data_IF_392203387536
#
_entry.id   IF_392203387536
#
_cell.length_a   1.000
_cell.length_b   1.000
_cell.length_c   1.000
_cell.angle_alpha   90.00
_cell.angle_beta   90.00
_cell.angle_gamma   90.00
#
_symmetry.space_group_name_H-M   'P 1'
#
loop_
_entity.id
_entity.type
_entity.pdbx_description
1 polymer ?
#
# COMPACT_ATOMS: atom_id res chain seq x y z
N UNK A 1 -11.61 28.87 15.79
CA UNK A 1 -11.92 27.30 16.81
C UNK A 1 -11.69 26.20 15.89
N UNK A 2 -10.13 25.72 15.77
CA UNK A 2 -9.61 24.89 14.64
C UNK A 2 -9.81 23.19 15.65
N UNK A 3 -10.08 23.59 16.60
CA UNK A 3 -9.83 22.24 17.90
C UNK A 3 -10.40 20.81 17.49
N UNK A 4 -11.45 20.63 16.39
CA UNK A 4 -11.99 19.24 16.16
C UNK A 4 -10.90 18.64 15.10
N UNK A 5 -10.09 19.16 14.01
CA UNK A 5 -9.37 18.66 12.92
C UNK A 5 -8.22 18.08 13.22
N UNK A 6 -7.37 18.95 14.21
CA UNK A 6 -6.51 18.39 14.91
C UNK A 6 -6.69 17.20 16.04
N UNK A 7 -7.53 17.24 16.94
CA UNK A 7 -7.93 16.43 18.03
C UNK A 7 -8.57 14.82 17.81
N UNK A 8 -9.71 14.80 16.58
CA UNK A 8 -10.26 13.95 15.76
C UNK A 8 -10.52 14.30 14.76
N UNK A 9 -10.23 13.60 13.88
CA UNK A 9 -10.00 13.65 12.60
C UNK A 9 -10.95 13.07 11.70
N UNK A 10 -11.65 11.89 12.92
CA UNK A 10 -12.78 11.11 11.71
C UNK A 10 -14.12 12.00 12.30
N UNK A 11 -14.02 12.75 13.76
CA UNK A 11 -15.09 12.66 14.11
C UNK A 11 -15.67 14.24 13.66
N UNK A 12 -14.37 15.11 12.91
CA UNK A 12 -14.74 16.41 11.98
C UNK A 12 -15.19 15.74 10.78
N UNK A 13 -14.79 14.55 9.87
CA UNK A 13 -14.55 14.63 8.85
C UNK A 13 -15.95 14.06 8.20
N UNK A 14 -16.87 13.48 9.18
CA UNK A 14 -17.93 12.62 9.94
C UNK A 14 -18.94 14.46 9.54
N UNK A 15 -18.62 14.97 10.61
CA UNK A 15 -19.34 16.51 10.45
C UNK A 15 -19.59 17.41 9.60
N UNK A 16 -18.05 16.96 8.75
CA UNK A 16 -18.15 18.09 7.28
C UNK A 16 -19.02 17.43 6.22
N UNK A 17 -18.86 16.08 6.43
CA UNK A 17 -19.72 15.05 5.33
C UNK A 17 -21.28 15.47 5.81
N UNK A 18 -21.99 15.74 6.86
CA UNK A 18 -22.81 15.64 7.07
C UNK A 18 -23.38 17.15 6.64
N UNK A 19 -22.38 18.40 7.15
CA UNK A 19 -22.53 19.45 6.79
C UNK A 19 -23.04 19.63 4.77
N UNK A 20 -22.21 19.17 4.01
CA UNK A 20 -21.98 19.18 2.93
C UNK A 20 -23.75 18.68 2.25
N UNK A 21 -23.50 17.25 2.84
CA UNK A 21 -25.54 16.78 2.72
C UNK A 21 -26.61 17.56 3.23
N UNK A 22 -26.14 18.72 3.76
CA UNK A 22 -27.26 19.80 4.56
C UNK A 22 -26.97 20.65 3.64
N UNK A 23 -26.09 21.03 2.67
CA UNK A 23 -26.42 22.31 2.09
C UNK A 23 -25.47 23.32 2.76
N UNK A 24 -25.18 23.31 3.69
CA UNK A 24 -24.49 24.36 4.61
C UNK A 24 -23.52 24.76 4.45
N UNK A 25 -23.13 25.49 3.45
CA UNK A 25 -21.88 25.17 2.81
C UNK A 25 -21.10 26.41 3.45
N UNK A 26 -21.51 27.75 3.70
CA UNK A 26 -21.51 28.65 4.82
C UNK A 26 -20.49 27.70 6.37
N UNK A 27 -20.89 26.79 6.77
CA UNK A 27 -20.22 25.92 7.92
C UNK A 27 -19.09 25.20 7.55
N UNK A 28 -18.79 24.81 5.98
CA UNK A 28 -17.70 24.33 6.05
C UNK A 28 -16.38 24.52 5.98
N UNK A 29 -15.17 23.83 6.24
CA UNK A 29 -13.86 23.97 6.68
C UNK A 29 -13.50 23.65 5.17
N UNK A 30 -13.63 24.48 4.38
CA UNK A 30 -13.16 24.58 2.95
C UNK A 30 -11.35 24.43 3.03
N UNK A 31 -10.67 24.71 3.75
CA UNK A 31 -9.14 24.77 3.68
C UNK A 31 -8.67 23.30 4.06
N UNK A 32 -9.64 22.53 5.12
CA UNK A 32 -8.97 21.18 5.62
C UNK A 32 -9.51 20.46 4.57
N UNK A 33 -10.43 20.53 4.51
CA UNK A 33 -11.49 19.76 3.08
C UNK A 33 -10.55 19.82 1.95
N UNK A 34 -10.11 20.27 1.39
CA UNK A 34 -9.35 20.67 0.41
C UNK A 34 -7.64 19.98 0.48
N UNK A 35 -7.09 20.08 1.79
CA UNK A 35 -5.89 19.40 2.06
C UNK A 35 -6.20 17.90 1.78
N UNK A 36 -7.54 17.50 2.79
CA UNK A 36 -7.75 15.96 2.71
C UNK A 36 -8.16 15.36 1.58
N UNK A 37 -8.83 16.16 0.90
CA UNK A 37 -8.97 15.97 -0.81
C UNK A 37 -7.68 15.54 -1.57
N UNK A 38 -6.95 16.11 -1.48
CA UNK A 38 -5.30 15.96 -2.34
C UNK A 38 -4.41 15.31 -1.35
N UNK A 39 -5.17 14.83 0.03
CA UNK A 39 -3.85 14.09 0.58
C UNK A 39 -4.51 12.43 0.04
N UNK A 40 -5.95 12.25 -0.08
CA UNK A 40 -6.88 10.80 -0.32
C UNK A 40 -5.92 10.17 -1.63
N UNK A 41 -5.28 10.99 -2.62
CA UNK A 41 -4.82 10.35 -3.48
C UNK A 41 -3.23 9.81 -3.64
N UNK A 42 -2.57 10.56 -2.54
CA UNK A 42 -1.23 9.84 -2.07
C UNK A 42 -1.34 9.09 -1.15
N UNK A 43 -2.31 8.96 0.21
CA UNK A 43 -2.66 7.96 1.42
C UNK A 43 -2.55 6.79 0.51
N UNK A 44 -3.85 6.56 -0.55
CA UNK A 44 -4.29 5.14 -1.40
C UNK A 44 -2.97 4.91 -1.86
N UNK A 45 -2.00 5.57 -2.75
CA UNK A 45 -0.51 5.16 -3.36
C UNK A 45 0.08 4.70 -2.37
N UNK A 46 0.34 5.49 -1.30
CA UNK A 46 1.32 5.13 -0.10
C UNK A 46 1.11 3.63 0.27
N UNK A 47 -0.21 3.29 0.97
CA UNK A 47 -0.52 2.39 1.66
C UNK A 47 -0.47 1.26 0.24
N UNK A 48 -0.72 1.25 -1.12
CA UNK A 48 -0.92 0.16 -1.76
C UNK A 48 0.76 -0.40 -1.98
N UNK A 49 1.65 0.72 -2.25
CA UNK A 49 2.91 0.94 -2.48
C UNK A 49 3.51 -0.26 -1.05
N UNK A 50 2.95 -0.10 0.01
CA UNK A 50 3.54 -0.45 1.48
C UNK A 50 3.10 -1.99 1.54
N UNK A 51 2.01 -2.12 1.50
CA UNK A 51 1.32 -3.62 0.78
C UNK A 51 2.54 -4.30 -0.28
N UNK A 52 2.28 -3.90 -1.34
CA UNK A 52 3.27 -4.31 -2.41
C UNK A 52 4.44 -4.73 -2.21
N UNK A 53 5.03 -3.75 -1.45
CA UNK A 53 6.85 -4.19 -0.46
C UNK A 53 6.85 -5.18 0.27
N UNK A 54 5.24 -5.21 0.52
CA UNK A 54 5.07 -6.15 1.91
C UNK A 54 5.50 -7.97 1.30
N UNK A 55 4.56 -7.79 0.02
CA UNK A 55 4.49 -9.22 -0.85
C UNK A 55 6.03 -9.27 -1.22
N UNK A 56 6.55 -8.47 -1.62
CA UNK A 56 7.46 -8.76 -2.50
C UNK A 56 8.97 -8.90 -1.07
N UNK A 57 8.95 -8.48 0.09
CA UNK A 57 9.45 -9.04 0.88
C UNK A 57 9.32 -10.33 1.14
N UNK A 58 8.04 -10.71 0.77
CA UNK A 58 7.48 -11.95 2.09
C UNK A 58 8.28 -13.51 0.48
N UNK A 59 8.08 -12.71 -0.35
CA UNK A 59 8.70 -13.50 -1.85
C UNK A 59 10.13 -13.31 -1.48
N UNK A 60 10.79 -12.54 -1.55
CA UNK A 60 12.59 -12.38 -1.01
C UNK A 60 12.70 -14.03 -0.24
N UNK A 61 12.01 -13.54 1.05
CA UNK A 61 11.85 -14.45 2.10
C UNK A 61 11.68 -16.38 2.04
N UNK A 62 10.65 -16.11 1.08
CA UNK A 62 10.09 -17.66 0.61
C UNK A 62 11.28 -18.41 -0.52
N UNK A 63 12.26 -17.11 -1.07
CA UNK A 63 13.27 -17.56 -2.38
C UNK A 63 14.51 -17.92 -1.32
N UNK A 64 14.99 -16.69 -0.87
CA UNK A 64 16.22 -17.09 0.07
C UNK A 64 16.00 -18.31 1.29
N UNK A 65 15.02 -17.99 2.14
CA UNK A 65 15.15 -18.84 3.28
C UNK A 65 13.95 -20.21 2.83
N UNK A 66 14.65 -20.83 1.73
CA UNK A 66 13.65 -22.14 1.71
C UNK A 66 13.67 -23.38 2.87
N UNK A 67 14.71 -23.54 3.70
CA UNK A 67 14.66 -24.31 4.46
C UNK A 67 13.19 -23.68 5.88
N UNK A 68 13.07 -22.34 5.60
CA UNK A 68 12.04 -21.85 6.59
C UNK A 68 10.71 -21.56 5.75
N UNK A 69 10.36 -22.04 4.30
CA UNK A 69 8.89 -21.92 3.77
C UNK A 69 7.93 -23.44 4.61
N UNK A 70 6.72 -22.54 4.72
CA UNK A 70 5.86 -22.84 5.67
C UNK A 70 4.44 -22.33 5.26
N UNK A 71 3.76 -23.62 5.47
CA UNK A 71 1.84 -23.11 4.76
C UNK A 71 1.65 -21.77 4.92
N UNK A 72 2.39 -21.29 6.40
CA UNK A 72 1.77 -20.03 7.05
C UNK A 72 2.20 -19.17 6.30
N UNK A 73 3.60 -18.94 6.13
CA UNK A 73 3.89 -17.91 4.90
C UNK A 73 3.48 -17.66 3.92
N UNK A 74 3.36 -19.34 2.96
CA UNK A 74 1.86 -19.03 1.43
C UNK A 74 1.04 -18.20 1.96
N UNK A 75 0.34 -18.50 3.30
CA UNK A 75 -1.03 -18.11 3.34
C UNK A 75 -0.89 -16.25 3.54
N UNK A 76 0.49 -16.00 4.14
CA UNK A 76 0.77 -14.76 4.17
C UNK A 76 1.03 -13.78 2.81
N UNK A 77 1.43 -14.23 2.18
CA UNK A 77 1.59 -14.38 0.72
C UNK A 77 0.15 -14.00 0.06
N UNK A 78 -0.51 -15.03 0.15
CA UNK A 78 -1.88 -14.92 -0.41
C UNK A 78 -2.96 -13.93 0.17
N UNK A 79 -2.65 -13.86 1.29
CA UNK A 79 -3.79 -12.72 1.88
C UNK A 79 -3.11 -11.60 1.20
N UNK A 80 -2.17 -11.12 1.05
CA UNK A 80 -1.54 -9.97 0.43
C UNK A 80 -1.68 -9.18 -0.71
N UNK A 81 -1.99 -10.70 -1.44
CA UNK A 81 -2.38 -10.24 -2.84
C UNK A 81 -3.46 -10.42 -2.79
N UNK A 82 -4.33 -11.34 -1.98
CA UNK A 82 -5.83 -10.81 -2.40
C UNK A 82 -6.46 -9.35 -2.03
N UNK A 83 -5.71 -8.91 -0.39
CA UNK A 83 -5.77 -7.09 -0.17
C UNK A 83 -5.63 -6.18 -1.53
N UNK A 84 -3.71 -6.80 -2.05
CA UNK A 84 -3.88 -5.87 -3.31
C UNK A 84 -4.98 -5.84 -4.43
N UNK A 85 -5.32 -7.13 -4.59
CA UNK A 85 -6.27 -7.34 -5.92
C UNK A 85 -7.55 -6.66 -5.41
N UNK A 86 -8.15 -6.44 -4.03
CA UNK A 86 -9.69 -5.69 -3.80
C UNK A 86 -9.09 -3.77 -3.82
N UNK A 87 -7.76 -3.60 -3.05
CA UNK A 87 -7.27 -2.69 -4.08
C UNK A 87 -7.22 -1.75 -4.99
N UNK A 88 -6.93 -2.95 -5.98
CA UNK A 88 -7.26 -2.84 -7.47
C UNK A 88 -8.32 -2.50 -8.09
N UNK A 89 -9.60 -3.04 -7.51
CA UNK A 89 -10.98 -3.51 -7.60
C UNK A 89 -11.52 -2.03 -7.05
N UNK A 90 -11.01 -1.32 -5.80
CA UNK A 90 -12.09 0.02 -5.60
C UNK A 90 -11.00 1.14 -6.52
N UNK A 91 -9.55 1.37 -6.65
CA UNK A 91 -9.09 2.06 -7.48
C UNK A 91 -8.33 1.66 -8.42
N UNK A 92 -8.94 1.40 -9.66
CA UNK A 92 -8.38 0.95 -10.96
C UNK A 92 -6.92 1.71 -11.59
N UNK A 93 -7.12 3.26 -10.80
CA UNK A 93 -5.83 3.75 -11.58
C UNK A 93 -4.68 3.21 -10.60
N UNK A 94 -4.54 2.64 -9.91
CA UNK A 94 -3.40 2.09 -9.24
C UNK A 94 -2.75 0.93 -10.04
N UNK A 95 -3.47 0.64 -11.01
CA UNK A 95 -3.06 -0.23 -11.83
C UNK A 95 -1.73 0.79 -12.76
N UNK A 96 -1.76 1.46 -13.01
CA UNK A 96 -0.60 2.39 -13.73
C UNK A 96 0.71 2.57 -12.48
N UNK A 97 0.22 2.18 -11.81
CA UNK A 97 1.61 2.13 -10.57
C UNK A 97 2.31 0.84 -10.82
N UNK A 98 1.75 0.00 -11.16
CA UNK A 98 2.35 -1.34 -11.81
C UNK A 98 3.14 -1.62 -12.91
N UNK A 99 2.39 -0.34 -13.21
CA UNK A 99 4.20 -0.07 -14.70
C UNK A 99 4.79 1.02 -14.88
N UNK A 100 4.94 1.84 -13.40
CA UNK A 100 5.79 2.85 -13.38
C UNK A 100 7.33 2.01 -12.71
N UNK A 101 8.39 3.00 -13.56
CA UNK A 101 9.67 2.35 -12.58
C UNK A 101 9.83 2.91 -11.73
N UNK A 102 9.59 4.31 -11.43
CA UNK A 102 9.71 4.82 -10.29
C UNK A 102 8.87 4.15 -8.94
N UNK A 103 8.18 3.91 -9.07
CA UNK A 103 7.27 2.99 -8.34
C UNK A 103 8.23 1.73 -7.91
N UNK A 104 8.39 1.07 -9.30
CA UNK A 104 9.04 -0.21 -8.79
C UNK A 104 10.25 -0.45 -7.87
N UNK A 105 11.04 1.40 -8.40
CA UNK A 105 12.70 1.24 -7.07
C UNK A 105 12.21 1.61 -5.81
N UNK A 106 10.81 1.90 -5.78
CA UNK A 106 10.58 2.45 -4.12
C UNK A 106 10.36 1.67 -3.58
N UNK A 107 9.41 0.52 -4.38
CA UNK A 107 8.64 -0.78 -3.59
C UNK A 107 9.90 -1.79 -3.10
N UNK A 108 10.86 -1.65 -4.19
CA UNK A 108 12.07 -2.36 -3.90
C UNK A 108 12.56 -2.39 -2.97
N UNK A 109 12.86 -0.93 -2.62
CA UNK A 109 14.55 -0.42 -1.79
C UNK A 109 13.18 -0.37 -0.69
N UNK A 110 12.21 -0.32 -0.32
CA UNK A 110 11.05 -0.71 0.96
C UNK A 110 11.37 -2.21 1.22
N UNK A 111 11.08 -3.15 0.01
CA UNK A 111 11.48 -4.63 0.27
C UNK A 111 12.38 -5.04 0.60
N UNK A 112 13.49 -4.66 0.16
CA UNK A 112 15.03 -5.05 0.55
C UNK A 112 14.83 -5.23 1.96
N UNK A 113 14.85 -3.52 2.89
CA UNK A 113 14.63 -2.74 4.23
C UNK A 113 13.79 -4.22 5.00
N UNK A 114 12.78 -4.31 4.24
CA UNK A 114 11.85 -5.42 5.36
C UNK A 114 12.51 -6.67 5.11
N UNK A 115 12.90 -7.15 4.76
CA UNK A 115 13.78 -8.31 4.64
C UNK A 115 14.81 -9.31 4.26
N UNK A 116 15.84 -7.97 4.47
CA UNK A 116 17.84 -7.85 4.99
C UNK A 116 18.03 -8.37 5.72
N UNK A 117 17.52 -8.35 7.15
CA UNK A 117 17.73 -9.18 8.69
C UNK A 117 17.34 -9.92 8.84
N UNK A 118 16.33 -10.48 8.23
CA UNK A 118 15.53 -11.59 8.10
C UNK A 118 16.69 -12.89 7.38
N UNK A 119 16.72 -12.33 6.22
CA UNK A 119 17.35 -13.23 5.28
C UNK A 119 18.90 -13.31 5.67
N UNK A 120 19.60 -12.41 5.98
CA UNK A 120 20.86 -12.64 6.37
C UNK A 120 22.05 -12.67 4.97
N UNK A 121 21.96 -12.29 3.89
CA UNK A 121 22.27 -12.44 2.83
C UNK A 121 22.19 -11.13 1.75
N UNK A 122 23.46 -11.56 0.77
CA UNK A 122 23.16 -9.51 0.04
C UNK A 122 22.37 -10.33 -0.96
N UNK A 123 20.70 -9.48 -1.31
CA UNK A 123 20.02 -9.26 -2.21
C UNK A 123 20.45 -8.24 -3.18
N UNK A 124 19.78 -8.95 -4.42
CA UNK A 124 20.12 -8.09 -5.74
C UNK A 124 19.65 -6.65 -5.75
N UNK A 125 20.68 -6.12 -6.56
CA UNK A 125 20.45 -4.38 -6.29
C UNK A 125 19.24 -4.03 -7.07
N UNK A 126 18.52 -4.89 -7.98
CA UNK A 126 17.07 -4.32 -8.85
C UNK A 126 16.23 -5.66 -8.14
N UNK A 127 15.15 -5.03 -8.58
CA UNK A 127 13.64 -6.57 -8.25
C UNK A 127 14.33 -7.19 -9.50
N UNK A 128 14.38 -8.80 -9.54
CA UNK A 128 14.16 -9.43 -10.50
C UNK A 128 12.77 -10.19 -10.88
N UNK A 129 11.64 -9.36 -10.46
CA UNK A 129 10.52 -9.63 -11.15
C UNK A 129 9.82 -8.41 -11.29
N UNK A 130 8.80 -8.74 -12.17
CA UNK A 130 8.01 -7.33 -12.35
C UNK A 130 6.87 -7.16 -11.68
N UNK A 131 6.26 -6.22 -11.11
CA UNK A 131 5.24 -6.51 -10.10
C UNK A 131 3.97 -6.72 -10.38
N UNK A 132 3.85 -7.22 -12.48
CA UNK A 132 2.93 -8.01 -12.37
C UNK A 132 2.65 -9.05 -12.09
N UNK A 133 4.17 -10.25 -12.20
CA UNK A 133 4.32 -11.18 -11.79
C UNK A 133 4.25 -11.36 -9.70
N UNK A 134 4.44 -10.31 -9.19
CA UNK A 134 4.53 -10.62 -7.86
C UNK A 134 2.88 -10.22 -7.85
N UNK A 135 2.02 -9.44 -8.01
CA UNK A 135 0.75 -9.78 -7.74
C UNK A 135 0.09 -11.04 -8.28
N UNK A 136 0.70 -11.80 -9.05
CA UNK A 136 -0.40 -13.24 -9.88
C UNK A 136 -0.33 -14.27 -8.63
N UNK A 137 -1.46 -14.61 -8.47
CA UNK A 137 -1.93 -15.83 -7.83
C UNK A 137 -0.76 -16.82 -7.93
N UNK A 138 -0.47 -17.28 -8.65
CA UNK A 138 0.50 -18.89 -9.22
C UNK A 138 1.94 -18.45 -8.54
N UNK A 139 2.21 -17.08 -8.65
CA UNK A 139 3.64 -16.82 -8.77
C UNK A 139 4.21 -17.11 -7.46
N UNK A 140 5.29 -18.21 -7.26
CA UNK A 140 6.11 -18.59 -6.11
C UNK A 140 7.29 -18.53 -7.06
N UNK A 141 8.84 -17.80 -6.26
CA UNK A 141 9.83 -17.76 -6.52
C UNK A 141 10.42 -18.99 -6.10
N UNK A 142 11.44 -19.67 -7.23
CA UNK A 142 12.32 -21.43 -6.88
C UNK A 142 13.49 -20.60 -5.86
#
# INVERSE_FOLDING_TARGET
MGTNYEKDVVAWANEQAALLRAQKFSALDIEHIAEEIESVGRSEQRDFANHLALLVANLLKWQYQCGRRSSARRRVIEELRRLLSIQLQMTPTLKNSLTDPHWETRVWADAIVQSVEEIGLALPETCPWTMQHVIDETFLPE
#
